data_IF_095018811611
#
_entry.id   IF_095018811611
#
_cell.length_a   1.000
_cell.length_b   1.000
_cell.length_c   1.000
_cell.angle_alpha   90.00
_cell.angle_beta   90.00
_cell.angle_gamma   90.00
#
_symmetry.space_group_name_H-M   'P 1'
#
loop_
_entity.id
_entity.type
_entity.pdbx_description
1 polymer ?
#
# COMPACT_ATOMS: atom_id res chain seq x y z
N UNK A 1 -3.20 17.47 -8.62
CA UNK A 1 -3.95 15.61 -9.14
C UNK A 1 -2.32 14.72 -9.20
N UNK A 2 -2.58 13.81 -8.67
CA UNK A 2 -1.34 12.87 -9.10
C UNK A 2 -1.38 12.53 -10.29
N UNK A 3 0.05 12.34 -11.02
CA UNK A 3 0.13 11.91 -11.98
C UNK A 3 0.34 10.90 -12.65
N UNK A 4 -0.38 9.93 -11.70
CA UNK A 4 -0.59 8.52 -11.97
C UNK A 4 -1.05 7.86 -13.49
N UNK A 5 -0.14 7.26 -14.07
CA UNK A 5 -0.55 6.69 -15.09
C UNK A 5 -0.32 5.17 -15.45
N UNK A 6 -0.72 4.53 -16.69
CA UNK A 6 -1.16 3.00 -16.60
C UNK A 6 -0.24 2.48 -16.24
N UNK A 7 0.73 2.43 -16.57
CA UNK A 7 2.10 1.80 -15.81
C UNK A 7 2.17 1.29 -14.66
N UNK A 8 2.00 2.88 -13.81
CA UNK A 8 1.46 3.17 -12.09
C UNK A 8 0.53 2.05 -12.34
N UNK A 9 -0.07 1.94 -12.66
CA UNK A 9 -1.56 1.27 -12.44
C UNK A 9 -1.58 -0.33 -12.48
N UNK A 10 -0.92 -0.41 -13.53
CA UNK A 10 -0.64 -2.11 -13.96
C UNK A 10 0.47 -2.92 -12.99
N UNK A 11 1.34 -2.20 -12.59
CA UNK A 11 2.53 -2.55 -11.23
C UNK A 11 2.08 -2.42 -9.82
N UNK A 12 0.63 -1.34 -9.40
CA UNK A 12 0.12 -1.26 -8.28
C UNK A 12 -0.82 -2.53 -8.44
N UNK A 13 -1.74 -3.09 -9.21
CA UNK A 13 -2.24 -3.92 -9.44
C UNK A 13 -1.38 -5.20 -9.72
N UNK A 14 -0.34 -5.30 -9.86
CA UNK A 14 0.82 -6.18 -9.56
C UNK A 14 1.06 -6.37 -8.74
N UNK A 15 1.43 -5.86 -7.41
CA UNK A 15 1.84 -5.63 -6.30
C UNK A 15 0.77 -6.21 -5.49
N UNK A 16 -0.37 -5.90 -5.47
CA UNK A 16 -2.11 -6.23 -4.83
C UNK A 16 -2.17 -7.70 -5.11
N UNK A 17 -1.81 -8.30 -5.95
CA UNK A 17 -2.19 -9.36 -6.66
C UNK A 17 -0.77 -10.58 -6.07
N UNK A 18 0.00 -10.06 -5.66
CA UNK A 18 0.52 -10.59 -4.70
C UNK A 18 1.36 -10.37 -3.27
N UNK A 19 0.70 -9.26 -2.82
CA UNK A 19 0.62 -9.03 -1.62
C UNK A 19 1.22 -10.14 -0.11
N UNK A 20 0.61 -11.10 -0.34
CA UNK A 20 0.12 -12.18 0.63
C UNK A 20 1.16 -13.41 -0.17
N UNK A 21 1.99 -13.08 -0.89
CA UNK A 21 2.99 -14.46 -1.22
C UNK A 21 4.01 -14.19 -0.25
N UNK A 22 4.47 -13.65 0.65
CA UNK A 22 5.42 -13.64 2.17
C UNK A 22 4.59 -14.66 3.28
N UNK A 23 3.59 -14.68 3.27
CA UNK A 23 2.38 -15.59 4.19
C UNK A 23 2.83 -17.04 3.75
N UNK A 24 2.99 -17.55 2.72
CA UNK A 24 3.89 -18.64 3.01
C UNK A 24 5.13 -19.82 3.26
N UNK A 25 5.55 -17.90 3.93
CA UNK A 25 6.82 -18.72 4.51
C UNK A 25 6.64 -18.78 6.24
N UNK A 26 6.41 -17.57 6.71
CA UNK A 26 5.93 -17.76 8.04
C UNK A 26 5.26 -16.01 8.03
N UNK A 27 4.38 -16.17 8.94
CA UNK A 27 3.33 -14.85 9.10
C UNK A 27 4.01 -13.37 9.81
N UNK A 28 4.68 -13.45 10.52
CA UNK A 28 5.81 -12.32 11.88
C UNK A 28 6.23 -11.84 10.65
N UNK A 29 6.94 -12.09 9.48
CA UNK A 29 7.66 -11.17 8.59
C UNK A 29 7.28 -11.26 7.33
N UNK A 30 6.11 -11.43 7.31
CA UNK A 30 5.15 -11.34 5.78
C UNK A 30 5.97 -10.46 4.45
N UNK A 31 6.11 -9.07 5.06
CA UNK A 31 6.16 -8.33 4.36
C UNK A 31 7.32 -8.19 4.03
N UNK A 32 8.18 -8.60 4.92
CA UNK A 32 10.17 -8.68 4.51
C UNK A 32 10.45 -10.06 3.79
N UNK A 33 9.41 -10.97 3.79
CA UNK A 33 9.37 -12.82 3.14
C UNK A 33 9.02 -12.14 1.60
N UNK A 34 7.72 -11.76 1.54
CA UNK A 34 7.55 -11.18 0.58
C UNK A 34 8.21 -10.56 -0.42
N UNK A 35 9.38 -9.67 -0.01
CA UNK A 35 9.98 -8.60 -0.64
C UNK A 35 11.04 -9.72 -1.39
N UNK A 36 11.51 -10.33 -0.16
CA UNK A 36 12.72 -11.72 -0.38
C UNK A 36 12.27 -12.48 -1.46
N UNK A 37 10.95 -13.07 -1.73
CA UNK A 37 10.78 -13.78 -2.88
C UNK A 37 10.80 -12.77 -4.52
N UNK A 38 10.39 -11.81 -3.91
CA UNK A 38 9.95 -10.95 -5.34
C UNK A 38 11.41 -10.69 -6.14
N UNK A 39 12.42 -10.64 -5.27
CA UNK A 39 14.02 -9.91 -5.43
C UNK A 39 14.38 -10.92 -6.29
N UNK A 40 14.31 -12.21 -5.34
CA UNK A 40 14.79 -13.74 -6.35
C UNK A 40 13.83 -14.94 -6.98
N UNK A 41 12.70 -14.74 -7.37
CA UNK A 41 12.18 -14.92 -8.00
C UNK A 41 12.45 -14.47 -9.33
N UNK A 42 12.36 -15.37 -10.46
CA UNK A 42 11.56 -14.80 -11.71
C UNK A 42 10.67 -14.65 -12.01
N UNK A 43 10.46 -13.14 -12.85
CA UNK A 43 9.02 -12.54 -13.18
C UNK A 43 9.07 -12.26 -14.66
N UNK A 44 8.70 -13.21 -15.69
CA UNK A 44 8.14 -12.78 -16.54
C UNK A 44 7.70 -11.77 -16.84
N UNK A 45 8.31 -10.98 -17.98
CA UNK A 45 7.67 -9.60 -18.37
C UNK A 45 7.95 -8.28 -17.41
N UNK A 46 8.49 -8.56 -16.45
CA UNK A 46 8.83 -7.32 -15.15
C UNK A 46 10.69 -6.83 -15.54
N UNK A 47 10.87 -5.83 -15.71
CA UNK A 47 12.46 -5.65 -15.52
C UNK A 47 12.50 -5.60 -14.13
N UNK A 48 14.28 -5.96 -13.93
CA UNK A 48 14.90 -5.96 -13.03
C UNK A 48 14.47 -4.33 -12.02
N UNK A 49 14.17 -3.18 -12.58
CA UNK A 49 13.88 -1.68 -12.06
C UNK A 49 12.50 -2.01 -11.40
N UNK A 50 11.46 -2.60 -12.28
CA UNK A 50 10.07 -3.02 -11.57
C UNK A 50 10.00 -4.06 -10.92
N UNK A 51 10.73 -5.00 -10.70
CA UNK A 51 10.78 -6.52 -9.78
C UNK A 51 11.59 -5.52 -8.10
N UNK A 52 11.91 -4.90 -8.51
CA UNK A 52 12.94 -3.87 -7.00
C UNK A 52 11.72 -2.91 -6.77
N UNK A 53 10.64 -1.88 -7.24
CA UNK A 53 9.73 -1.53 -6.71
C UNK A 53 8.86 -2.29 -6.02
N UNK A 54 8.53 -3.23 -7.06
CA UNK A 54 7.38 -3.79 -6.44
C UNK A 54 7.81 -4.57 -4.97
N UNK A 55 8.94 -5.56 -4.99
CA UNK A 55 9.81 -5.86 -3.53
C UNK A 55 9.91 -4.46 -2.67
N UNK A 56 10.03 -3.05 -3.12
CA UNK A 56 9.90 -2.15 -1.93
C UNK A 56 8.61 -1.65 -1.98
N UNK A 57 7.74 -2.00 -2.45
CA UNK A 57 5.76 -1.92 -2.01
C UNK A 57 5.31 -2.63 -1.14
N UNK A 58 5.76 -4.42 -1.27
CA UNK A 58 5.46 -5.38 -0.46
C UNK A 58 6.26 -5.27 0.75
N UNK A 59 7.67 -4.48 0.78
CA UNK A 59 8.17 -4.49 1.98
C UNK A 59 7.36 -3.16 2.55
N UNK A 60 6.56 -2.47 2.56
CA UNK A 60 6.18 -1.34 3.09
C UNK A 60 4.57 -1.40 2.96
N UNK A 61 4.30 -2.62 2.98
CA UNK A 61 3.26 -2.89 2.75
C UNK A 61 2.08 -2.59 4.09
N UNK A 62 2.53 -2.88 5.03
CA UNK A 62 1.85 -2.40 6.84
C UNK A 62 2.98 -1.82 7.98
N UNK A 63 2.89 -1.51 9.14
CA UNK A 63 3.89 -1.34 9.84
C UNK A 63 4.61 0.26 9.41
N UNK A 64 5.28 0.07 10.02
CA UNK A 64 6.85 1.58 9.67
C UNK A 64 7.30 1.21 8.53
N UNK A 65 6.89 2.89 7.75
CA UNK A 65 7.15 3.45 6.73
C UNK A 65 8.81 3.38 6.13
N UNK A 66 9.33 2.67 5.95
CA UNK A 66 10.93 3.00 5.02
C UNK A 66 10.85 3.42 4.21
N UNK A 67 11.27 5.34 3.63
CA UNK A 67 11.53 5.99 2.58
C UNK A 67 12.83 5.53 2.01
N UNK A 68 13.58 5.31 2.61
CA UNK A 68 15.04 4.63 1.82
C UNK A 68 15.02 3.48 1.21
N UNK A 69 14.16 2.87 1.40
CA UNK A 69 13.71 1.22 0.49
C UNK A 69 12.89 2.04 -0.79
N UNK A 70 11.79 2.72 -0.97
CA UNK A 70 11.11 3.36 -1.40
C UNK A 70 11.92 4.43 -2.64
N UNK A 71 12.87 5.02 -2.03
CA UNK A 71 13.65 6.39 -2.87
C UNK A 71 14.83 5.40 -3.61
N UNK A 72 15.32 4.18 -3.70
CA UNK A 72 16.29 2.85 -3.66
C UNK A 72 15.76 2.56 -5.15
N UNK A 73 14.29 2.27 -5.41
CA UNK A 73 14.07 2.04 -6.75
C UNK A 73 14.32 2.76 -7.85
N UNK A 74 14.53 2.34 -8.98
CA UNK A 74 14.97 3.07 -10.28
C UNK A 74 13.52 2.41 -11.37
N UNK A 75 12.68 2.44 -10.91
CA UNK A 75 10.98 2.16 -11.97
C UNK A 75 10.56 3.18 -12.52
N UNK A 76 10.39 4.30 -11.21
CA UNK A 76 9.86 5.13 -11.16
C UNK A 76 10.67 6.41 -10.46
N UNK A 77 10.15 7.94 -11.06
CA UNK A 77 10.33 8.88 -9.86
C UNK A 77 9.91 8.78 -8.02
N UNK A 78 10.89 8.85 -7.11
CA UNK A 78 10.39 8.43 -5.74
C UNK A 78 9.06 8.56 -5.46
N UNK A 79 8.75 10.22 -5.02
CA UNK A 79 7.50 10.52 -5.00
C UNK A 79 6.14 9.61 -5.75
N UNK A 80 6.42 8.84 -7.01
CA UNK A 80 5.08 7.85 -7.69
C UNK A 80 5.62 6.57 -6.88
N UNK A 81 6.77 6.34 -6.25
CA UNK A 81 6.47 5.20 -5.82
C UNK A 81 5.98 5.11 -3.75
N UNK A 82 6.35 6.27 -3.43
CA UNK A 82 5.54 6.97 -2.53
C UNK A 82 4.43 6.56 -2.13
N UNK A 83 3.54 7.61 -3.20
CA UNK A 83 1.97 7.30 -3.47
C UNK A 83 1.41 6.43 -3.94
N UNK A 84 2.08 5.60 -4.76
CA UNK A 84 1.48 4.23 -4.88
C UNK A 84 1.81 2.97 -3.87
N UNK A 85 2.65 3.11 -2.80
CA UNK A 85 2.48 2.49 -1.61
C UNK A 85 1.63 2.66 -0.47
N UNK A 86 1.34 4.20 -0.40
CA UNK A 86 -0.04 4.59 0.16
C UNK A 86 -1.06 3.93 -0.07
N UNK A 87 -1.41 4.36 -1.56
CA UNK A 87 -2.47 3.07 -2.08
C UNK A 87 -2.50 2.01 -1.79
N UNK A 88 -1.04 1.50 -1.83
CA UNK A 88 -1.41 0.06 -1.90
C UNK A 88 -1.45 -0.58 -0.44
N UNK A 89 -1.14 0.47 1.05
CA UNK A 89 -1.73 0.33 1.90
C UNK A 89 -2.84 0.29 2.49
N UNK A 90 -3.90 1.66 2.18
CA UNK A 90 -5.15 1.51 2.51
C UNK A 90 -6.07 0.92 1.74
N UNK A 91 -5.83 -0.24 0.45
CA UNK A 91 -6.42 -1.10 -0.35
C UNK A 91 -6.19 -2.48 0.74
N UNK A 92 -5.24 -2.23 0.84
CA UNK A 92 -4.65 -3.81 2.59
C UNK A 92 -5.76 -3.59 3.42
N UNK A 93 -6.00 -2.40 3.84
CA UNK A 93 -7.18 -2.71 5.22
C UNK A 93 -8.29 -2.29 4.84
N UNK A 94 -8.84 -2.34 3.55
CA UNK A 94 -10.20 -2.44 2.73
C UNK A 94 -10.56 -3.44 3.02
N UNK A 95 -9.50 -4.54 2.38
CA UNK A 95 -9.60 -6.03 1.87
C UNK A 95 -9.36 -6.70 2.36
N UNK A 96 -9.23 -6.45 4.54
CA UNK A 96 -8.62 -8.08 5.30
C UNK A 96 -9.95 -8.96 5.63
N UNK A 97 -11.14 -8.35 5.15
CA UNK A 97 -12.13 -9.46 5.72
C UNK A 97 -12.75 -10.50 4.99
N UNK A 98 -11.85 -10.08 3.48
CA UNK A 98 -11.91 -11.61 2.58
C UNK A 98 -12.99 -11.94 2.28
N UNK A 99 -14.09 -11.14 2.22
CA UNK A 99 -15.72 -11.28 1.69
C UNK A 99 -15.57 -10.37 0.90
N UNK A 100 -16.34 -10.10 -0.34
CA UNK A 100 -16.88 -9.80 -1.36
C UNK A 100 -18.15 -8.34 -0.71
N UNK A 101 -18.83 -8.57 0.64
CA UNK A 101 -19.39 -7.87 0.98
C UNK A 101 -19.27 -6.30 1.65
N UNK A 102 -19.70 -5.71 -0.18
CA UNK A 102 -19.65 -4.43 0.33
C UNK A 102 -18.09 -3.82 0.85
N UNK A 103 -17.42 -3.29 -0.25
CA UNK A 103 -16.24 -2.02 0.02
C UNK A 103 -17.54 -1.20 0.15
N UNK A 104 -17.09 -0.40 1.29
CA UNK A 104 -18.18 0.59 1.46
C UNK A 104 -17.35 1.93 0.46
N UNK A 105 -19.11 3.37 0.69
CA UNK A 105 -18.94 4.05 -0.71
C UNK A 105 -17.34 4.64 0.06
N UNK A 106 -16.00 4.38 -0.09
CA UNK A 106 -15.11 4.94 0.41
C UNK A 106 -14.45 5.95 -0.84
N UNK A 107 -14.28 7.29 -0.51
CA UNK A 107 -13.83 7.84 -1.12
C UNK A 107 -12.56 8.83 -1.05
N UNK A 108 -11.71 8.58 -1.63
CA UNK A 108 -9.88 9.03 -1.75
C UNK A 108 -10.00 10.36 -2.06
N UNK A 109 -9.78 11.55 -1.66
CA UNK A 109 -8.93 12.71 -2.05
C UNK A 109 -7.63 13.09 -2.14
N UNK A 110 -7.28 13.33 -3.08
CA UNK A 110 -5.79 13.83 -2.87
C UNK A 110 -5.30 15.52 -3.04
N UNK A 111 -5.01 16.21 -2.35
CA UNK A 111 -4.76 17.51 -2.29
C UNK A 111 -3.06 17.54 -1.90
N UNK A 112 -2.00 17.84 -3.32
CA UNK A 112 -1.22 18.07 -3.02
C UNK A 112 -0.56 16.56 -2.93
N UNK A 113 0.31 16.45 -1.68
CA UNK A 113 0.86 15.51 -0.59
C UNK A 113 -0.17 15.15 0.13
N UNK A 114 -1.35 15.43 0.59
CA UNK A 114 -2.71 15.15 1.47
C UNK A 114 -3.35 13.91 1.06
N UNK A 115 -3.85 12.95 1.80
CA UNK A 115 -4.96 12.40 1.43
C UNK A 115 -6.17 12.31 2.39
N UNK A 116 -7.36 12.68 2.23
CA UNK A 116 -8.47 12.69 2.63
C UNK A 116 -9.07 11.60 2.34
N UNK A 117 -9.52 10.51 3.48
CA UNK A 117 -10.18 9.45 2.73
C UNK A 117 -11.84 9.85 3.89
N UNK A 118 -12.72 9.96 3.01
CA UNK A 118 -14.32 9.87 3.38
C UNK A 118 -14.86 8.52 3.53
N UNK A 119 -15.80 7.86 4.67
CA UNK A 119 -15.91 6.71 4.98
C UNK A 119 -17.69 7.32 4.84
N UNK A 120 -18.55 6.10 5.03
CA UNK A 120 -19.49 6.52 5.09
C UNK A 120 -19.93 7.06 7.13
N UNK A 121 -21.45 7.66 7.35
CA UNK A 121 -21.62 7.91 8.58
C UNK A 121 -21.42 6.59 9.23
N UNK A 122 -21.15 6.52 10.39
CA UNK A 122 -21.21 5.50 11.56
C UNK A 122 -20.65 4.12 11.08
N UNK A 123 -19.69 4.31 9.73
CA UNK A 123 -18.80 3.02 9.14
C UNK A 123 -17.81 2.87 10.43
N UNK A 124 -16.67 3.99 10.98
CA UNK A 124 -16.01 3.29 12.00
C UNK A 124 -16.37 2.81 13.20
N UNK A 125 -17.54 3.27 13.79
CA UNK A 125 -18.29 2.52 14.96
C UNK A 125 -18.64 1.41 14.19
N UNK A 126 -19.00 0.94 13.37
CA UNK A 126 -19.94 -0.10 12.72
C UNK A 126 -18.41 -1.36 12.65
N UNK A 127 -17.13 -0.60 12.64
CA UNK A 127 -15.68 -1.36 12.03
C UNK A 127 -14.78 -0.97 12.90
N UNK A 128 -14.59 -1.79 14.58
CA UNK A 128 -13.72 -1.14 15.38
C UNK A 128 -12.21 -1.96 15.09
N UNK A 129 -12.32 -2.85 14.65
CA UNK A 129 -10.81 -3.50 14.09
C UNK A 129 -10.82 -2.67 12.81
N UNK A 130 -11.51 -2.08 12.21
CA UNK A 130 -11.05 -1.65 10.65
C UNK A 130 -10.73 0.04 11.36
N UNK A 131 -11.42 0.31 12.17
CA UNK A 131 -10.95 2.45 13.06
C UNK A 131 -9.27 2.28 13.35
N UNK A 132 -9.37 1.28 13.99
CA UNK A 132 -8.14 1.11 14.83
C UNK A 132 -6.49 0.88 13.82
N UNK A 133 -7.34 0.19 12.98
CA UNK A 133 -5.92 0.13 11.39
C UNK A 133 -5.65 1.23 10.77
N UNK A 134 -7.27 1.93 10.63
CA UNK A 134 -6.61 3.07 9.97
C UNK A 134 -6.24 4.57 10.73
N UNK A 135 -6.87 4.23 11.73
CA UNK A 135 -5.89 5.45 13.15
C UNK A 135 -4.55 5.34 13.04
N UNK A 136 -3.94 3.82 13.25
CA UNK A 136 -2.86 3.21 13.39
C UNK A 136 -2.04 3.70 11.98
N UNK A 137 -2.69 3.52 10.92
CA UNK A 137 -2.13 3.78 9.22
C UNK A 137 -1.95 4.90 9.30
N UNK A 138 -2.63 6.20 9.89
CA UNK A 138 -2.17 7.49 9.89
C UNK A 138 -1.38 8.09 11.20
N UNK A 139 -1.06 7.73 11.81
CA UNK A 139 0.16 7.69 12.58
C UNK A 139 1.39 7.05 12.14
N UNK A 140 1.34 6.09 11.21
CA UNK A 140 2.74 5.49 10.19
C UNK A 140 2.94 6.57 9.23
N UNK A 141 1.72 7.27 8.84
CA UNK A 141 2.08 8.12 7.49
C UNK A 141 2.52 9.62 8.10
N UNK A 142 2.10 9.68 9.56
CA UNK A 142 2.23 11.43 10.04
C UNK A 142 3.90 10.77 10.29
N UNK A 143 4.74 10.26 10.63
CA UNK A 143 5.73 9.72 10.95
C UNK A 143 6.81 10.06 9.71
N UNK A 144 6.28 10.05 8.38
CA UNK A 144 7.34 10.25 7.30
C UNK A 144 6.33 11.44 6.51
N UNK A 145 5.95 12.07 7.60
CA UNK A 145 5.32 13.54 6.88
C UNK A 145 4.08 13.19 5.78
N UNK A 146 3.54 12.01 5.93
CA UNK A 146 2.39 11.86 5.16
C UNK A 146 0.79 12.38 5.68
N UNK A 147 0.44 13.43 5.38
CA UNK A 147 -1.14 14.09 6.08
C UNK A 147 -1.87 13.13 5.65
N UNK A 148 -2.54 12.04 6.16
CA UNK A 148 -3.87 10.82 6.07
C UNK A 148 -5.13 11.58 6.97
N UNK A 149 -6.02 12.03 6.76
CA UNK A 149 -7.35 12.41 6.95
C UNK A 149 -8.53 11.73 6.84
N UNK A 150 -9.36 11.33 8.61
CA UNK A 150 -10.52 10.60 7.80
C UNK A 150 -11.76 11.11 8.41
N UNK A 151 -12.60 11.39 7.22
CA UNK A 151 -14.41 12.22 7.52
C UNK A 151 -14.94 11.03 7.42
#
# INVERSE_FOLDING_TARGET
MWKLDQRCRELLLSACAIHEIGLSVDFRHAPQHAAYLVRHLDLPGFTPAQKKLLACLLQNQNGSIDLALLTQQNALPPRLAERMCRLLRLAIIFSTRRRDDTLPAVRLQADDDALHLTLPAGWLEAHPLRSELLEQESHYQSYVHWLLTLS
#
